data_IF_328694606221
#
_entry.id   IF_328694606221
#
_cell.length_a   1.000
_cell.length_b   1.000
_cell.length_c   1.000
_cell.angle_alpha   90.00
_cell.angle_beta   90.00
_cell.angle_gamma   90.00
#
_symmetry.space_group_name_H-M   'P 1'
#
loop_
_entity.id
_entity.type
_entity.pdbx_description
1 polymer ?
#
# COMPACT_ATOMS: atom_id res chain seq x y z
N UNK A 1 8.33 51.18 -31.01
CA UNK A 1 7.38 50.81 -31.93
C UNK A 1 6.70 49.57 -31.59
N UNK A 2 5.95 49.62 -30.45
CA UNK A 2 5.30 48.76 -29.98
C UNK A 2 4.32 47.69 -30.90
N UNK A 3 3.94 46.56 -31.06
CA UNK A 3 3.03 45.81 -31.95
C UNK A 3 1.89 45.65 -30.85
N UNK A 4 0.96 46.47 -31.12
CA UNK A 4 -0.45 46.03 -30.87
C UNK A 4 -1.68 45.17 -31.98
N UNK A 5 -1.26 43.39 -31.80
CA UNK A 5 -2.13 42.61 -32.07
C UNK A 5 -1.46 41.20 -31.52
N UNK A 6 -2.86 41.29 -30.33
CA UNK A 6 -3.10 39.95 -30.79
C UNK A 6 -4.61 39.65 -29.54
N UNK A 7 -5.57 40.49 -29.28
CA UNK A 7 -6.96 40.43 -28.81
C UNK A 7 -7.80 39.47 -29.99
N UNK A 8 -7.89 40.21 -30.79
CA UNK A 8 -8.60 39.87 -31.86
C UNK A 8 -8.06 37.69 -32.77
N UNK A 9 -8.10 37.54 -32.67
CA UNK A 9 -7.00 36.37 -33.24
C UNK A 9 -7.46 35.09 -31.89
N UNK A 10 -7.48 35.58 -30.53
CA UNK A 10 -7.66 34.81 -29.59
C UNK A 10 -9.26 34.47 -29.12
N UNK A 11 -9.84 36.04 -29.68
CA UNK A 11 -11.49 35.35 -29.48
C UNK A 11 -12.13 35.31 -30.32
N UNK A 12 -11.77 35.37 -32.05
CA UNK A 12 -11.74 34.45 -33.07
C UNK A 12 -11.91 32.61 -33.15
N UNK A 13 -10.33 32.64 -32.21
CA UNK A 13 -10.26 31.17 -32.41
C UNK A 13 -11.12 30.47 -30.54
N UNK A 14 -11.82 31.14 -29.50
CA UNK A 14 -12.33 30.96 -28.61
C UNK A 14 -14.08 31.00 -29.32
N UNK A 15 -14.55 31.42 -30.53
CA UNK A 15 -15.77 31.28 -31.36
C UNK A 15 -15.87 29.97 -31.66
N UNK A 16 -15.02 29.80 -32.54
CA UNK A 16 -14.37 28.75 -34.07
C UNK A 16 -14.23 27.30 -32.33
N UNK A 17 -13.97 27.65 -31.32
CA UNK A 17 -14.26 26.17 -30.59
C UNK A 17 -15.30 25.78 -30.16
N UNK A 18 -16.48 26.88 -29.01
CA UNK A 18 -17.62 27.14 -29.13
C UNK A 18 -18.18 26.27 -30.51
N UNK A 19 -18.25 26.57 -31.75
CA UNK A 19 -19.55 26.43 -32.62
C UNK A 19 -19.44 24.38 -32.85
N UNK A 20 -18.11 24.16 -32.87
CA UNK A 20 -17.81 22.62 -32.90
C UNK A 20 -18.58 21.35 -31.70
N UNK A 21 -19.25 21.97 -30.62
CA UNK A 21 -19.82 21.28 -29.65
C UNK A 21 -21.64 20.82 -30.37
N UNK A 22 -22.18 21.43 -31.39
CA UNK A 22 -23.43 21.33 -31.17
C UNK A 22 -23.75 20.21 -32.24
N UNK A 23 -22.70 19.41 -32.53
CA UNK A 23 -22.79 18.14 -33.80
C UNK A 23 -22.88 16.67 -32.89
N UNK A 24 -23.69 16.44 -32.22
CA UNK A 24 -24.06 15.07 -31.66
C UNK A 24 -24.89 14.12 -32.91
N UNK A 25 -24.53 14.18 -33.51
CA UNK A 25 -25.86 13.46 -34.64
C UNK A 25 -26.05 11.92 -34.07
N UNK A 26 -26.91 11.67 -33.37
CA UNK A 26 -27.80 10.81 -33.09
C UNK A 26 -27.77 9.98 -34.44
N UNK A 27 -27.77 8.67 -34.77
CA UNK A 27 -27.73 7.99 -36.02
C UNK A 27 -29.30 7.77 -36.43
N UNK A 28 -29.70 8.14 -37.47
CA UNK A 28 -31.05 7.79 -37.82
C UNK A 28 -31.83 6.56 -37.74
N UNK A 29 -32.19 6.05 -37.17
CA UNK A 29 -33.48 5.44 -36.74
C UNK A 29 -34.46 5.06 -38.27
N UNK A 30 -34.40 4.44 -38.54
CA UNK A 30 -35.07 3.87 -39.94
C UNK A 30 -36.76 4.09 -39.71
N UNK A 31 -37.57 5.47 -40.17
CA UNK A 31 -38.49 5.11 -40.04
C UNK A 31 -39.44 4.13 -41.33
N UNK A 32 -40.02 2.97 -40.96
CA UNK A 32 -40.67 2.29 -41.16
C UNK A 32 -42.48 3.25 -42.25
N UNK A 33 -42.28 3.11 -43.33
CA UNK A 33 -43.48 4.06 -43.99
C UNK A 33 -44.58 2.92 -43.16
N UNK A 34 -45.63 3.99 -43.11
CA UNK A 34 -46.93 3.89 -42.28
C UNK A 34 -48.04 2.96 -43.94
N UNK A 35 -48.08 1.64 -42.78
CA UNK A 35 -49.46 1.34 -43.47
C UNK A 35 -50.42 1.73 -42.72
N UNK A 36 -51.05 2.63 -43.18
CA UNK A 36 -52.38 3.12 -43.27
C UNK A 36 -53.38 2.02 -43.36
N UNK A 37 -53.80 0.82 -43.09
CA UNK A 37 -55.22 0.34 -42.68
C UNK A 37 -55.28 -0.86 -41.77
N UNK A 38 -56.43 -0.69 -40.29
CA UNK A 38 -56.67 -1.59 -39.72
C UNK A 38 -55.92 -1.44 -38.66
N UNK A 39 -56.85 -0.31 -38.49
CA UNK A 39 -56.76 0.14 -36.47
C UNK A 39 -57.97 0.00 -36.44
N UNK A 40 -58.89 -1.62 -35.72
CA UNK A 40 -59.02 -1.50 -34.66
C UNK A 40 -59.50 -2.89 -34.31
N UNK A 41 -59.88 -3.08 -32.75
CA UNK A 41 -59.51 -4.05 -31.87
C UNK A 41 -58.56 -4.95 -31.59
N UNK A 42 -57.66 -4.51 -31.06
CA UNK A 42 -56.85 -5.88 -29.84
C UNK A 42 -55.43 -4.51 -28.83
N UNK A 43 -56.40 -3.67 -28.13
CA UNK A 43 -55.84 -3.46 -27.02
C UNK A 43 -55.80 -4.36 -25.88
N UNK A 44 -55.02 -5.42 -26.34
CA UNK A 44 -54.84 -6.47 -25.28
C UNK A 44 -54.42 -5.79 -23.76
N UNK A 45 -54.96 -5.01 -23.07
CA UNK A 45 -54.58 -4.55 -21.56
C UNK A 45 -53.12 -5.34 -20.96
N UNK A 46 -51.65 -4.94 -21.64
CA UNK A 46 -51.06 -5.29 -20.85
C UNK A 46 -50.97 -5.19 -19.65
N UNK A 47 -51.51 -5.96 -18.88
CA UNK A 47 -51.84 -5.89 -17.00
C UNK A 47 -50.45 -5.31 -16.52
N UNK A 48 -50.19 -4.49 -16.60
CA UNK A 48 -49.01 -3.43 -15.89
C UNK A 48 -49.02 -3.89 -14.34
N UNK A 49 -48.82 -4.64 -13.48
CA UNK A 49 -48.93 -4.79 -11.87
C UNK A 49 -47.61 -3.55 -11.55
N UNK A 50 -48.47 -2.89 -11.04
CA UNK A 50 -47.94 -1.74 -10.40
C UNK A 50 -46.29 -2.63 -9.15
N UNK A 51 -45.62 -2.03 -9.46
CA UNK A 51 -43.78 -1.89 -9.04
C UNK A 51 -43.76 -2.14 -7.44
N UNK A 52 -45.08 -2.17 -6.72
CA UNK A 52 -44.95 -1.92 -5.28
C UNK A 52 -44.91 -3.43 -5.00
N UNK A 53 -43.92 -3.40 -3.76
CA UNK A 53 -43.44 -4.89 -3.11
C UNK A 53 -42.52 -5.26 -3.59
N UNK A 54 -41.52 -5.56 -5.22
CA UNK A 54 -40.65 -6.21 -4.79
C UNK A 54 -39.05 -5.03 -4.45
N UNK A 55 -38.46 -5.92 -3.83
CA UNK A 55 -37.21 -5.30 -3.33
C UNK A 55 -36.17 -5.12 -4.63
N UNK A 56 -35.42 -4.57 -4.69
CA UNK A 56 -34.44 -4.33 -5.67
C UNK A 56 -32.97 -4.17 -5.13
N UNK A 57 -31.80 -4.93 -5.44
CA UNK A 57 -30.78 -4.71 -4.78
C UNK A 57 -30.30 -3.09 -5.59
N UNK A 58 -29.79 -1.66 -5.30
CA UNK A 58 -29.14 -1.10 -5.87
C UNK A 58 -27.34 -1.36 -6.17
N UNK A 59 -26.39 -0.83 -7.11
CA UNK A 59 -25.36 -1.15 -7.04
C UNK A 59 -24.71 -0.14 -5.78
N UNK A 60 -23.77 -0.74 -5.01
CA UNK A 60 -23.57 0.02 -3.54
C UNK A 60 -24.13 -0.93 -2.39
N UNK A 61 -24.46 -1.77 -2.56
CA UNK A 61 -25.31 -2.61 -1.40
C UNK A 61 -26.91 -1.63 -0.73
N UNK A 62 -27.09 -1.54 -1.58
CA UNK A 62 -28.92 -0.33 -1.11
C UNK A 62 -30.01 -1.17 -1.37
N UNK A 63 -30.55 -1.20 -0.79
CA UNK A 63 -31.86 -2.12 -0.75
C UNK A 63 -33.17 -1.00 -1.49
N UNK A 64 -33.73 -1.15 -2.46
CA UNK A 64 -35.05 -0.21 -3.11
C UNK A 64 -35.96 -1.14 -2.94
N UNK A 65 -37.10 -0.14 -2.32
CA UNK A 65 -38.31 -0.79 -1.79
C UNK A 65 -39.34 0.16 -2.96
N UNK A 66 -40.42 0.01 -3.44
CA UNK A 66 -41.80 0.74 -4.07
C UNK A 66 -42.67 0.38 -3.00
N UNK A 67 -42.98 2.34 -2.51
CA UNK A 67 -44.00 1.75 -1.35
C UNK A 67 -45.06 2.94 -2.39
N UNK A 68 -46.80 1.95 -2.63
CA UNK A 68 -47.36 3.22 -2.44
C UNK A 68 -47.99 3.84 -1.44
N UNK A 69 -48.06 5.01 -1.17
CA UNK A 69 -48.65 6.01 -0.41
C UNK A 69 -49.76 7.35 -0.84
N UNK A 70 -50.92 7.48 -0.10
CA UNK A 70 -51.99 8.21 -0.89
C UNK A 70 -51.99 8.15 -2.27
N UNK A 71 -52.17 6.90 -2.89
CA UNK A 71 -52.16 6.75 -4.40
C UNK A 71 -50.50 7.34 -5.47
N UNK A 72 -49.57 7.69 -4.65
CA UNK A 72 -47.64 7.63 -5.09
C UNK A 72 -46.74 6.94 -4.96
N UNK A 73 -46.37 6.25 -6.05
CA UNK A 73 -45.42 5.65 -5.70
C UNK A 73 -44.19 6.12 -5.54
N UNK A 74 -43.52 5.87 -4.12
CA UNK A 74 -42.21 6.30 -3.35
C UNK A 74 -41.46 5.21 -3.48
N UNK A 75 -39.81 5.71 -3.84
CA UNK A 75 -38.95 4.52 -3.55
C UNK A 75 -38.14 5.07 -2.20
N UNK A 76 -38.32 3.86 -1.31
CA UNK A 76 -37.65 3.69 -0.08
C UNK A 76 -36.50 3.30 -0.35
N UNK A 77 -34.94 3.69 -0.13
CA UNK A 77 -33.43 3.25 -0.41
C UNK A 77 -32.84 2.85 1.21
N UNK A 78 -32.84 2.01 1.67
CA UNK A 78 -32.47 1.39 2.93
C UNK A 78 -31.43 0.56 3.04
N UNK A 79 -29.86 1.16 3.48
CA UNK A 79 -28.65 0.51 3.35
C UNK A 79 -29.16 -0.94 3.66
N UNK A 80 -28.57 -1.83 3.16
CA UNK A 80 -28.76 -3.26 3.89
C UNK A 80 -28.09 -3.48 5.04
N UNK A 81 -28.08 -2.82 6.11
CA UNK A 81 -27.84 -3.18 7.28
C UNK A 81 -29.15 -3.15 8.18
N UNK A 82 -29.42 -3.93 9.08
CA UNK A 82 -29.97 -3.83 9.76
C UNK A 82 -30.35 -3.30 10.75
N UNK A 83 -31.21 -2.57 11.17
CA UNK A 83 -31.61 -1.44 11.74
C UNK A 83 -30.34 -2.17 13.23
N UNK A 84 -30.74 -2.97 13.91
CA UNK A 84 -29.07 -3.34 15.02
C UNK A 84 -28.04 -2.52 14.33
N UNK A 85 -27.42 -1.99 13.40
CA UNK A 85 -26.68 -1.21 12.98
C UNK A 85 -26.73 0.71 13.44
N UNK A 86 -28.03 0.99 13.40
CA UNK A 86 -28.16 2.34 13.96
C UNK A 86 -27.86 2.16 15.48
N UNK A 87 -27.69 1.36 16.29
CA UNK A 87 -27.24 1.68 17.33
C UNK A 87 -25.96 1.64 17.93
N UNK A 88 -25.15 1.63 17.15
CA UNK A 88 -23.73 0.92 17.22
C UNK A 88 -22.30 1.76 17.36
N UNK A 89 -23.03 2.79 17.63
CA UNK A 89 -21.54 3.85 18.25
C UNK A 89 -21.79 3.85 19.44
N UNK A 90 -21.91 2.95 20.58
CA UNK A 90 -21.83 3.99 21.94
C UNK A 90 -20.31 4.10 22.25
N UNK A 91 -19.74 5.11 22.43
CA UNK A 91 -18.58 5.69 22.78
C UNK A 91 -17.25 5.02 22.01
N UNK A 92 -17.83 5.71 20.89
CA UNK A 92 -16.77 5.83 19.63
C UNK A 92 -16.01 5.02 18.86
N UNK A 93 -16.03 3.54 19.33
CA UNK A 93 -15.39 2.44 18.95
C UNK A 93 -16.49 1.57 18.69
N UNK A 94 -16.41 0.87 16.93
CA UNK A 94 -17.23 0.22 16.38
C UNK A 94 -17.60 -0.65 17.71
N UNK A 95 -18.81 -1.37 17.54
CA UNK A 95 -19.62 -2.29 17.97
C UNK A 95 -18.85 -3.62 17.47
N UNK A 96 -17.71 -4.51 17.88
CA UNK A 96 -16.93 -5.50 17.09
C UNK A 96 -18.30 -6.59 17.82
N UNK A 97 -17.93 -7.10 16.50
CA UNK A 97 -19.34 -8.07 16.28
C UNK A 97 -18.91 -9.28 17.34
N UNK A 98 -19.75 -10.23 17.88
CA UNK A 98 -19.26 -10.87 18.75
C UNK A 98 -18.18 -12.49 17.84
N UNK A 99 -18.36 -12.31 16.79
CA UNK A 99 -17.01 -13.00 16.06
C UNK A 99 -16.25 -12.22 16.20
N UNK A 100 -15.80 -10.65 15.88
CA UNK A 100 -14.87 -9.81 15.83
C UNK A 100 -14.01 -9.86 17.04
N UNK A 101 -14.92 -9.70 18.46
CA UNK A 101 -14.38 -10.10 19.73
C UNK A 101 -13.60 -11.67 19.69
N UNK A 102 -14.61 -12.35 19.55
CA UNK A 102 -14.26 -13.70 19.02
C UNK A 102 -12.47 -13.99 18.34
N UNK A 103 -12.48 -13.60 17.31
CA UNK A 103 -11.34 -13.71 16.39
C UNK A 103 -10.04 -12.70 17.11
N UNK A 104 -10.57 -11.65 18.19
CA UNK A 104 -9.41 -10.73 18.41
C UNK A 104 -9.00 -11.38 19.84
N UNK A 105 -9.78 -12.30 20.96
CA UNK A 105 -9.30 -13.10 21.79
C UNK A 105 -9.07 -13.97 21.57
N UNK A 106 -8.72 -14.69 20.49
CA UNK A 106 -7.88 -15.83 19.93
C UNK A 106 -7.04 -15.15 19.51
N UNK A 107 -6.05 -13.91 19.06
CA UNK A 107 -4.95 -13.50 18.58
C UNK A 107 -3.81 -13.76 20.15
N UNK A 108 -3.04 -14.90 19.36
CA UNK A 108 -2.10 -15.31 20.57
C UNK A 108 -0.93 -14.29 20.58
N UNK A 109 -0.42 -13.92 21.79
CA UNK A 109 1.12 -13.23 21.13
C UNK A 109 1.83 -13.80 20.75
N UNK A 110 2.16 -13.60 19.67
CA UNK A 110 3.41 -14.03 18.85
C UNK A 110 4.81 -14.40 19.71
N UNK A 111 5.63 -15.78 19.06
CA UNK A 111 6.86 -16.40 19.95
C UNK A 111 8.18 -14.85 19.83
N UNK A 112 7.46 -13.85 19.27
CA UNK A 112 8.83 -13.43 19.10
C UNK A 112 8.05 -11.28 19.00
N UNK A 113 9.19 -10.66 19.66
CA UNK A 113 9.02 -9.30 20.12
C UNK A 113 8.29 -8.29 19.25
N UNK A 114 8.51 -8.90 17.95
CA UNK A 114 8.15 -8.20 16.30
C UNK A 114 6.89 -8.25 16.07
N UNK A 115 5.96 -9.03 16.38
CA UNK A 115 4.73 -9.25 16.23
C UNK A 115 3.99 -9.77 16.38
N UNK A 116 2.64 -10.04 15.86
CA UNK A 116 1.50 -10.98 16.42
C UNK A 116 1.06 -12.22 15.05
N UNK A 117 0.57 -13.10 15.60
CA UNK A 117 -0.03 -13.72 14.29
C UNK A 117 -1.62 -14.17 14.64
N UNK A 118 -2.52 -14.36 13.96
CA UNK A 118 -3.57 -15.10 14.45
C UNK A 118 -3.23 -16.67 14.84
N UNK A 119 -3.79 -17.62 15.52
CA UNK A 119 -3.76 -18.96 16.04
C UNK A 119 -4.71 -19.52 14.74
N UNK A 120 -5.10 -18.82 13.59
CA UNK A 120 -5.89 -19.38 12.21
C UNK A 120 -4.78 -19.04 11.33
N UNK A 121 -3.72 -18.26 11.53
CA UNK A 121 -2.98 -18.17 10.45
C UNK A 121 -1.85 -19.11 10.52
N UNK A 122 -1.66 -19.62 9.00
CA UNK A 122 -0.42 -20.15 8.76
C UNK A 122 1.09 -19.17 8.91
N UNK A 123 1.96 -19.53 9.15
CA UNK A 123 2.89 -18.79 9.32
C UNK A 123 3.72 -19.86 8.43
N UNK A 124 4.46 -19.26 7.25
CA UNK A 124 5.07 -19.34 6.45
C UNK A 124 6.61 -18.96 6.67
N UNK A 125 7.59 -19.70 7.46
CA UNK A 125 8.95 -19.76 7.38
C UNK A 125 9.91 -19.62 6.17
N UNK A 126 10.53 -18.77 5.67
CA UNK A 126 11.66 -18.28 4.52
C UNK A 126 12.85 -18.47 5.01
N UNK A 127 13.51 -18.95 4.36
CA UNK A 127 14.95 -18.52 4.19
C UNK A 127 15.55 -17.83 2.93
N UNK A 128 16.34 -16.27 3.44
CA UNK A 128 16.58 -15.85 2.44
C UNK A 128 17.25 -16.49 1.17
N UNK A 129 16.80 -15.97 -0.08
CA UNK A 129 17.20 -16.75 -1.42
C UNK A 129 18.43 -16.11 -1.41
N UNK A 130 19.81 -17.34 -1.89
CA UNK A 130 21.01 -16.27 -2.31
C UNK A 130 21.16 -15.64 -3.59
N UNK A 131 19.89 -16.22 -4.25
CA UNK A 131 20.32 -15.13 -5.92
C UNK A 131 19.36 -15.41 -6.42
N UNK A 132 18.68 -14.08 -6.89
CA UNK A 132 17.10 -13.70 -7.31
C UNK A 132 17.38 -13.20 -8.93
N UNK A 133 16.45 -13.71 -9.87
CA UNK A 133 16.69 -12.96 -10.93
C UNK A 133 15.74 -11.96 -11.18
N UNK A 134 16.08 -10.84 -11.92
CA UNK A 134 15.54 -9.46 -12.02
C UNK A 134 14.23 -9.65 -12.55
N UNK A 135 13.86 -11.12 -12.86
CA UNK A 135 13.24 -11.41 -13.94
C UNK A 135 11.24 -11.99 -13.31
N UNK A 136 10.12 -10.73 -13.68
CA UNK A 136 9.37 -10.27 -12.94
C UNK A 136 9.15 -9.42 -11.93
N UNK A 137 8.28 -8.65 -12.43
CA UNK A 137 7.80 -7.44 -11.64
C UNK A 137 9.00 -6.08 -11.19
N UNK A 138 10.20 -5.69 -12.11
CA UNK A 138 10.93 -5.44 -12.21
C UNK A 138 10.42 -3.96 -11.39
N UNK A 139 9.58 -3.31 -12.00
CA UNK A 139 9.07 -2.04 -11.25
C UNK A 139 8.96 -1.69 -9.97
N UNK A 140 8.44 -3.11 -9.25
CA UNK A 140 8.68 -2.79 -8.05
C UNK A 140 9.68 -3.52 -7.44
N UNK A 141 11.01 -4.02 -7.72
CA UNK A 141 12.42 -4.53 -7.07
C UNK A 141 13.26 -2.98 -7.60
N UNK A 142 13.00 -2.16 -8.39
CA UNK A 142 14.09 -1.20 -8.56
C UNK A 142 13.48 -0.33 -7.32
N UNK A 143 11.86 -0.17 -7.34
CA UNK A 143 11.60 0.79 -6.55
C UNK A 143 12.23 0.38 -4.93
N UNK A 144 11.91 -0.68 -4.68
CA UNK A 144 12.96 -1.44 -3.47
C UNK A 144 13.88 -0.67 -3.38
N UNK A 145 14.95 -1.06 -4.27
CA UNK A 145 16.19 -0.78 -4.21
C UNK A 145 16.66 0.46 -4.34
N UNK A 146 15.88 1.94 -4.90
CA UNK A 146 15.80 3.08 -4.28
C UNK A 146 15.83 3.66 -2.95
N UNK A 147 14.83 2.92 -2.22
CA UNK A 147 14.33 2.94 -0.90
C UNK A 147 15.35 2.27 0.14
N UNK A 148 15.72 1.49 -0.60
CA UNK A 148 17.06 0.47 0.08
C UNK A 148 18.29 1.74 0.20
N UNK A 149 18.99 2.05 -0.76
CA UNK A 149 20.07 3.25 -1.01
C UNK A 149 19.83 4.34 -0.52
N UNK A 150 18.28 5.09 -0.57
CA UNK A 150 17.86 5.97 0.10
C UNK A 150 18.19 6.00 1.78
N UNK A 151 17.60 4.56 2.40
CA UNK A 151 17.54 4.98 3.72
C UNK A 151 18.95 4.61 4.67
N UNK A 152 20.05 3.65 3.68
CA UNK A 152 21.48 3.16 3.79
C UNK A 152 21.63 4.82 4.19
N UNK A 153 21.82 5.97 3.15
CA UNK A 153 22.70 6.88 2.59
C UNK A 153 21.82 8.12 4.46
N UNK A 154 20.63 7.91 4.43
CA UNK A 154 20.28 8.54 5.78
C UNK A 154 20.78 8.20 7.09
N UNK A 155 20.94 6.96 6.81
CA UNK A 155 20.84 6.21 8.40
C UNK A 155 22.75 6.21 8.35
N UNK A 156 23.39 6.52 7.51
CA UNK A 156 25.28 6.94 7.95
C UNK A 156 25.14 8.26 7.88
N UNK A 157 24.27 9.35 6.86
CA UNK A 157 25.17 11.06 7.13
C UNK A 157 24.52 11.62 8.89
N UNK A 158 23.46 10.64 9.32
CA UNK A 158 22.88 11.74 10.20
C UNK A 158 22.92 10.93 11.46
N UNK A 159 22.64 9.19 11.53
CA UNK A 159 22.32 8.68 13.06
C UNK A 159 20.89 8.93 12.84
N UNK A 160 20.43 9.09 11.87
CA UNK A 160 18.78 9.01 11.82
C UNK A 160 18.18 8.01 11.98
N UNK A 161 17.58 7.41 12.84
CA UNK A 161 16.87 5.89 13.18
C UNK A 161 15.35 5.86 12.19
N UNK A 162 15.77 5.98 10.93
CA UNK A 162 14.60 5.43 9.54
C UNK A 162 14.22 4.36 10.25
N UNK A 163 13.23 3.28 10.34
CA UNK A 163 13.36 1.57 10.24
C UNK A 163 13.06 1.51 8.99
N UNK A 164 12.27 2.21 8.16
CA UNK A 164 11.54 2.04 6.81
C UNK A 164 11.41 3.36 5.59
N UNK A 165 11.44 2.64 4.53
CA UNK A 165 11.36 3.83 3.37
C UNK A 165 10.58 3.08 2.48
N UNK A 166 9.00 3.50 1.91
CA UNK A 166 8.62 3.05 1.19
C UNK A 166 8.96 4.35 -0.13
N UNK A 167 8.63 3.74 -1.59
CA UNK A 167 8.24 4.26 -2.74
C UNK A 167 7.40 3.85 -3.98
N UNK A 168 6.59 5.18 -3.82
CA UNK A 168 5.32 4.43 -4.50
C UNK A 168 6.11 5.47 -6.21
N UNK A 169 5.68 4.70 -7.21
CA UNK A 169 5.37 5.05 -8.76
C UNK A 169 4.12 5.41 -9.19
N UNK A 170 4.07 6.41 -9.39
CA UNK A 170 2.19 6.72 -10.35
C UNK A 170 2.39 7.15 -11.63
N UNK A 171 1.86 6.53 -12.20
CA UNK A 171 1.74 6.94 -13.31
C UNK A 171 0.14 7.66 -13.94
N UNK A 172 0.25 8.68 -14.47
CA UNK A 172 -1.02 9.25 -14.69
C UNK A 172 -0.69 10.15 -16.52
N UNK A 173 -2.01 10.44 -17.32
CA UNK A 173 -1.95 10.90 -18.51
C UNK A 173 -0.14 10.82 -19.59
N UNK A 174 0.35 9.45 -19.26
CA UNK A 174 1.29 9.45 -19.67
C UNK A 174 2.62 9.61 -18.37
N UNK A 175 2.91 10.79 -17.60
CA UNK A 175 3.71 11.29 -16.70
C UNK A 175 4.35 10.17 -15.67
N UNK A 176 5.01 10.25 -15.54
CA UNK A 176 5.44 9.27 -13.86
C UNK A 176 6.10 10.25 -12.97
N UNK A 177 5.85 10.00 -11.53
CA UNK A 177 6.05 10.98 -10.93
C UNK A 177 6.62 9.74 -9.67
N UNK A 178 7.50 9.48 -9.00
CA UNK A 178 7.96 8.99 -7.59
C UNK A 178 7.44 9.77 -6.10
N UNK A 179 6.86 9.01 -5.86
CA UNK A 179 6.35 9.51 -4.21
C UNK A 179 7.38 8.91 -2.72
N UNK A 180 8.00 9.40 -2.04
CA UNK A 180 8.81 8.98 -1.08
C UNK A 180 8.50 9.10 -0.07
N UNK A 181 8.08 7.86 1.24
CA UNK A 181 7.62 7.89 2.28
C UNK A 181 8.59 7.04 2.98
N UNK A 182 8.67 7.74 4.02
CA UNK A 182 9.92 7.41 5.50
C UNK A 182 8.72 6.76 6.93
N UNK A 183 8.83 5.67 7.43
CA UNK A 183 8.12 5.77 8.91
C UNK A 183 8.70 6.49 9.87
N UNK A 184 7.94 7.05 11.24
CA UNK A 184 8.18 8.22 11.74
C UNK A 184 7.85 9.59 11.48
N UNK A 185 7.07 9.89 11.90
CA UNK A 185 7.03 11.55 11.22
C UNK A 185 8.00 12.32 11.68
N UNK A 186 8.59 12.59 12.99
CA UNK A 186 10.22 12.95 13.14
C UNK A 186 11.07 12.91 12.14
N UNK A 187 11.41 12.02 11.70
CA UNK A 187 12.57 11.63 11.17
C UNK A 187 12.95 12.22 9.89
N UNK A 188 11.12 12.21 8.88
CA UNK A 188 11.28 12.49 7.65
C UNK A 188 11.59 14.08 7.51
N UNK A 189 11.40 14.55 8.15
CA UNK A 189 11.91 16.09 8.35
C UNK A 189 13.11 16.36 7.94
N UNK A 190 13.99 15.53 8.04
CA UNK A 190 15.37 15.58 7.31
C UNK A 190 15.57 15.43 6.33
N UNK A 191 14.36 14.76 5.18
CA UNK A 191 14.13 15.03 4.40
C UNK A 191 14.71 16.14 3.37
N UNK A 192 14.16 17.40 3.83
CA UNK A 192 13.90 18.41 3.21
C UNK A 192 15.83 19.24 3.04
N UNK A 193 16.10 18.45 4.55
CA UNK A 193 17.96 19.24 4.13
C UNK A 193 18.70 18.66 3.79
N UNK A 194 18.34 17.35 3.25
CA UNK A 194 19.16 16.27 3.03
C UNK A 194 18.96 15.66 1.24
N UNK A 195 17.81 16.39 0.52
CA UNK A 195 17.32 16.07 -0.58
C UNK A 195 17.09 17.25 -1.04
N UNK A 196 17.67 18.94 -1.13
CA UNK A 196 17.08 20.24 -1.84
C UNK A 196 16.86 20.14 -3.07
N UNK A 197 17.79 19.27 -4.05
CA UNK A 197 17.79 19.13 -5.43
C UNK A 197 18.48 17.68 -5.75
N UNK A 198 18.59 17.58 -7.27
CA UNK A 198 18.31 16.51 -7.79
C UNK A 198 19.79 15.87 -7.45
N UNK A 199 20.53 16.86 -7.59
CA UNK A 199 22.24 16.85 -7.83
C UNK A 199 22.57 16.17 -6.36
N UNK A 200 21.92 16.94 -5.20
CA UNK A 200 21.97 16.42 -3.46
C UNK A 200 21.76 14.86 -3.62
N UNK A 201 20.15 14.19 -4.37
CA UNK A 201 19.97 12.69 -4.57
C UNK A 201 21.19 12.03 -5.31
N UNK A 202 21.65 12.34 -5.87
CA UNK A 202 22.49 11.84 -7.28
C UNK A 202 23.47 11.59 -6.31
N UNK A 203 24.24 12.83 -5.76
CA UNK A 203 25.18 12.64 -5.10
C UNK A 203 25.33 11.23 -3.47
N UNK A 204 24.16 11.33 -3.17
CA UNK A 204 23.95 10.41 -2.28
C UNK A 204 23.65 9.25 -2.21
N UNK A 205 23.24 9.01 -3.50
CA UNK A 205 22.91 7.54 -4.04
C UNK A 205 24.50 7.14 -5.21
N UNK A 206 25.09 8.29 -5.35
CA UNK A 206 26.77 7.98 -5.58
C UNK A 206 27.76 7.56 -4.48
N UNK A 207 27.93 8.04 -3.61
CA UNK A 207 28.33 7.96 -2.05
C UNK A 207 27.61 6.74 -1.42
N UNK A 208 26.80 6.11 -1.88
CA UNK A 208 26.25 4.56 -1.47
C UNK A 208 26.99 3.56 -2.39
N UNK A 209 26.58 4.20 -3.23
CA UNK A 209 27.71 3.02 -4.31
C UNK A 209 29.19 2.79 -4.29
N UNK A 210 29.74 3.83 -3.93
CA UNK A 210 31.25 3.92 -3.91
C UNK A 210 32.03 3.31 -2.68
N UNK A 211 31.07 3.60 -1.16
CA UNK A 211 31.43 2.87 0.07
C UNK A 211 31.63 0.98 0.01
N UNK A 212 32.62 1.16 0.37
CA UNK A 212 33.74 -0.04 -0.02
C UNK A 212 32.86 -1.31 0.40
N UNK A 213 33.05 -2.04 0.47
CA UNK A 213 32.37 -3.57 1.25
C UNK A 213 33.51 -3.68 1.88
N UNK A 214 33.11 -3.52 3.45
CA UNK A 214 34.05 -3.65 4.93
C UNK A 214 33.99 -2.75 5.89
N UNK A 215 34.06 -1.43 5.56
CA UNK A 215 34.48 -0.60 6.19
C UNK A 215 33.46 -0.24 7.55
N UNK A 216 32.07 -0.38 6.76
CA UNK A 216 30.86 0.02 8.20
C UNK A 216 30.51 -1.11 8.82
N UNK A 217 30.37 -1.05 10.26
CA UNK A 217 30.13 -1.92 11.40
C UNK A 217 28.10 -2.18 11.24
N UNK A 218 27.43 -0.73 10.95
CA UNK A 218 26.48 -0.65 10.97
C UNK A 218 25.59 -0.86 9.50
N UNK A 219 26.29 -1.14 8.41
CA UNK A 219 25.62 -1.86 7.32
C UNK A 219 25.13 -3.05 7.63
N UNK A 220 23.94 -4.07 8.56
CA UNK A 220 23.41 -4.91 8.57
C UNK A 220 23.70 -5.76 7.28
N UNK A 221 24.03 -7.17 7.36
CA UNK A 221 24.59 -8.40 6.27
C UNK A 221 23.14 -7.95 5.27
N UNK A 222 22.37 -7.77 5.58
CA UNK A 222 21.62 -7.53 4.26
C UNK A 222 21.61 -6.00 3.50
N UNK A 223 21.95 -4.96 4.05
CA UNK A 223 21.83 -3.55 3.28
C UNK A 223 23.13 -4.32 2.64
N UNK A 224 24.12 -4.41 2.95
CA UNK A 224 25.34 -5.09 2.31
C UNK A 224 25.42 -5.85 1.16
N UNK A 225 24.10 -6.97 1.71
CA UNK A 225 23.76 -7.75 0.38
C UNK A 225 23.28 -7.29 -0.64
N UNK A 226 22.12 -6.78 -0.41
CA UNK A 226 21.28 -6.09 -1.52
C UNK A 226 22.06 -4.74 -2.13
N UNK A 227 22.65 -4.23 -1.44
CA UNK A 227 23.52 -2.74 -2.35
C UNK A 227 24.82 -4.01 -3.42
N UNK A 228 25.41 -4.58 -2.86
CA UNK A 228 25.93 -5.44 -3.53
C UNK A 228 25.61 -5.97 -4.76
N UNK A 229 24.53 -6.92 -5.01
CA UNK A 229 23.63 -6.85 -5.60
C UNK A 229 22.93 -6.49 -7.15
N UNK A 230 22.87 -4.69 -6.15
CA UNK A 230 22.00 -4.02 -7.26
C UNK A 230 23.30 -2.86 -7.28
N UNK A 231 24.83 -3.12 -7.17
CA UNK A 231 25.55 -1.62 -7.41
C UNK A 231 25.94 -1.77 -8.95
N UNK A 232 25.73 -3.00 -9.44
CA UNK A 232 26.11 -3.10 -10.55
C UNK A 232 25.08 -2.47 -11.74
N UNK A 233 24.12 -2.18 -11.53
CA UNK A 233 22.24 -1.67 -12.33
C UNK A 233 22.61 -0.51 -11.86
N UNK A 234 23.09 0.03 -11.03
CA UNK A 234 23.03 1.27 -10.26
C UNK A 234 24.35 1.82 -10.78
N UNK A 235 25.54 1.88 -10.35
CA UNK A 235 26.66 2.33 -10.91
C UNK A 235 26.44 2.49 -12.71
N UNK A 236 26.04 1.28 -13.27
CA UNK A 236 25.74 1.54 -14.87
C UNK A 236 24.79 2.86 -14.92
N UNK A 237 23.55 3.18 -13.97
CA UNK A 237 22.49 4.25 -14.12
C UNK A 237 22.99 5.81 -13.92
N UNK A 238 23.95 5.43 -12.57
CA UNK A 238 24.62 6.90 -12.21
C UNK A 238 25.65 7.17 -12.50
N UNK A 239 26.66 5.99 -13.16
CA UNK A 239 27.80 6.19 -13.19
C UNK A 239 28.54 7.21 -14.50
N UNK A 240 29.41 7.26 -14.98
CA UNK A 240 29.67 8.35 -15.70
C UNK A 240 29.47 8.04 -17.24
N UNK A 241 29.53 6.65 -17.27
CA UNK A 241 29.30 6.45 -19.08
C UNK A 241 27.27 6.51 -19.27
N UNK A 242 27.67 7.13 -20.55
CA UNK A 242 26.33 7.35 -21.47
C UNK A 242 24.84 6.52 -21.18
N UNK A 243 23.94 7.35 -21.35
CA UNK A 243 22.79 6.82 -21.25
C UNK A 243 22.67 5.40 -21.33
N UNK A 244 22.46 4.35 -20.09
CA UNK A 244 21.84 2.96 -20.65
C UNK A 244 21.07 2.71 -21.18
N UNK A 245 21.66 2.25 -22.91
CA UNK A 245 20.22 1.63 -23.49
C UNK A 245 19.89 0.99 -22.52
N UNK A 246 19.19 0.49 -22.10
CA UNK A 246 18.48 -0.44 -21.25
C UNK A 246 17.66 -1.45 -22.48
N UNK A 247 18.88 -1.78 -23.29
CA UNK A 247 18.39 -3.16 -24.00
C UNK A 247 18.70 -4.11 -23.52
N UNK A 248 18.21 -4.55 -22.41
CA UNK A 248 17.60 -5.60 -21.84
C UNK A 248 16.72 -6.43 -22.85
N UNK A 249 17.60 -7.62 -23.19
CA UNK A 249 17.31 -8.53 -24.06
C UNK A 249 15.89 -8.90 -23.47
N UNK A 250 14.83 -8.76 -23.80
CA UNK A 250 13.63 -9.28 -23.38
C UNK A 250 13.75 -10.83 -23.75
N UNK A 251 13.77 -11.45 -22.56
CA UNK A 251 13.80 -12.89 -22.53
C UNK A 251 12.01 -13.71 -22.82
N UNK A 252 11.92 -14.50 -23.77
CA UNK A 252 10.49 -14.54 -24.29
C UNK A 252 9.85 -14.72 -22.99
N UNK A 253 8.80 -13.79 -23.16
CA UNK A 253 7.80 -14.10 -22.06
C UNK A 253 7.47 -12.75 -21.25
N UNK A 254 8.30 -11.79 -21.61
CA UNK A 254 8.17 -10.72 -20.31
C UNK A 254 7.10 -10.32 -20.36
N UNK A 255 6.31 -9.40 -19.54
CA UNK A 255 5.41 -8.69 -19.14
C UNK A 255 5.69 -6.87 -19.93
N UNK A 256 5.74 -6.48 -20.98
CA UNK A 256 6.08 -4.82 -21.53
C UNK A 256 5.46 -3.96 -20.65
N UNK A 257 4.24 -4.50 -20.00
CA UNK A 257 3.87 -3.01 -19.22
C UNK A 257 4.65 -2.86 -17.74
N UNK A 258 5.21 -3.81 -17.34
CA UNK A 258 6.49 -3.52 -16.64
C UNK A 258 7.73 -3.11 -16.53
N UNK A 259 8.15 -3.76 -18.05
CA UNK A 259 9.82 -2.88 -19.04
C UNK A 259 9.04 -1.63 -19.14
N UNK A 260 8.06 -1.12 -19.34
CA UNK A 260 7.53 0.20 -19.49
C UNK A 260 7.89 1.17 -18.26
N UNK A 261 7.19 0.37 -17.37
CA UNK A 261 7.47 1.36 -16.00
C UNK A 261 8.36 1.37 -15.98
N UNK A 262 9.25 0.31 -15.06
CA UNK A 262 10.55 0.16 -15.40
C UNK A 262 11.17 1.34 -16.11
N UNK A 263 11.28 0.93 -17.32
CA UNK A 263 11.86 2.15 -17.76
C UNK A 263 11.82 3.73 -17.56
N UNK A 264 10.43 3.39 -17.42
CA UNK A 264 9.69 5.52 -16.99
C UNK A 264 10.77 5.50 -15.68
N UNK A 265 10.73 4.80 -14.46
CA UNK A 265 11.23 5.24 -13.49
C UNK A 265 12.97 5.30 -13.63
N UNK A 266 13.51 4.55 -14.17
CA UNK A 266 15.14 4.71 -14.82
C UNK A 266 15.27 6.23 -15.59
N UNK A 267 14.09 6.27 -16.76
CA UNK A 267 14.23 8.20 -17.06
C UNK A 267 14.35 9.12 -15.78
N UNK A 268 13.18 8.42 -15.07
CA UNK A 268 13.06 9.75 -14.14
C UNK A 268 14.09 10.11 -13.20
N UNK A 269 15.10 8.82 -12.61
CA UNK A 269 16.14 8.84 -12.04
C UNK A 269 17.19 9.27 -12.39
N UNK A 270 17.34 8.69 -13.82
CA UNK A 270 18.60 9.71 -14.78
C UNK A 270 18.41 11.00 -14.75
N UNK A 271 17.52 11.88 -15.10
CA UNK A 271 16.96 13.13 -15.14
C UNK A 271 17.13 14.08 -14.59
N UNK A 272 18.39 15.00 -15.56
CA UNK A 272 19.46 16.05 -14.35
C UNK A 272 18.41 17.07 -14.07
N UNK A 273 17.30 17.50 -15.12
CA UNK A 273 16.20 18.27 -14.57
C UNK A 273 15.00 17.59 -14.02
N UNK A 274 15.52 16.81 -13.36
CA UNK A 274 14.15 16.20 -11.86
C UNK A 274 14.27 17.34 -10.66
N UNK A 275 12.98 17.33 -11.07
CA UNK A 275 12.47 18.02 -9.71
C UNK A 275 12.46 17.84 -8.33
N UNK A 276 12.90 18.18 -7.08
CA UNK A 276 12.18 17.41 -6.11
C UNK A 276 11.41 18.28 -5.43
N UNK A 277 10.63 17.72 -4.82
CA UNK A 277 9.44 18.42 -4.38
C UNK A 277 9.46 17.77 -2.95
N UNK A 278 9.01 18.93 -1.87
CA UNK A 278 8.69 17.91 -0.52
C UNK A 278 6.91 18.86 -0.15
N UNK A 279 6.26 17.41 0.43
CA UNK A 279 4.88 17.67 0.27
C UNK A 279 4.53 17.11 1.42
N UNK A 280 4.14 18.57 2.40
CA UNK A 280 3.93 18.88 3.87
C UNK A 280 2.08 17.85 3.78
N UNK A 281 2.34 17.03 4.57
CA UNK A 281 0.93 16.03 4.78
C UNK A 281 0.54 16.91 5.62
N UNK A 282 -0.92 17.15 5.86
CA UNK A 282 -1.36 17.17 6.90
C UNK A 282 -2.65 16.79 6.82
N UNK A 283 -3.61 16.26 8.12
CA UNK A 283 -4.82 15.62 8.15
C UNK A 283 -5.99 16.48 8.51
N UNK A 284 -7.50 16.47 8.21
CA UNK A 284 -8.51 17.48 9.30
C UNK A 284 -8.69 16.47 10.62
N UNK A 285 -8.33 16.89 11.72
CA UNK A 285 -7.79 16.78 12.65
C UNK A 285 -9.40 16.39 13.43
N UNK A 286 -10.24 17.29 12.86
CA UNK A 286 -11.48 17.31 13.26
C UNK A 286 -12.75 16.64 12.78
N UNK A 287 -12.51 16.04 11.36
CA UNK A 287 -13.63 15.80 10.22
C UNK A 287 -12.66 14.30 9.83
N UNK A 288 -13.88 12.70 10.31
CA UNK A 288 -13.09 12.05 10.19
C UNK A 288 -14.09 11.36 8.93
N UNK A 289 -13.78 11.09 7.48
CA UNK A 289 -15.11 10.82 6.75
C UNK A 289 -15.75 10.51 7.31
N UNK A 290 -17.46 9.67 6.26
CA UNK A 290 -18.33 8.54 6.77
C UNK A 290 -17.68 7.21 7.00
N UNK A 291 -16.62 6.70 6.84
CA UNK A 291 -16.19 5.18 7.42
C UNK A 291 -15.47 5.72 8.33
N UNK A 292 -14.84 6.78 9.16
CA UNK A 292 -14.22 7.09 10.26
C UNK A 292 -12.79 6.83 9.93
N UNK A 293 -12.04 7.22 8.52
CA UNK A 293 -11.38 7.08 7.65
C UNK A 293 -10.20 8.82 8.70
N UNK A 294 -9.05 8.84 8.77
CA UNK A 294 -8.41 10.10 8.75
C UNK A 294 -8.49 10.49 7.03
N UNK A 295 -8.85 11.84 6.90
CA UNK A 295 -8.85 12.14 5.43
C UNK A 295 -7.21 13.21 5.60
N UNK A 296 -6.97 12.81 3.80
CA UNK A 296 -5.97 14.18 3.90
C UNK A 296 -6.58 15.44 4.03
N UNK A 297 -6.09 16.35 4.31
CA UNK A 297 -6.41 18.14 4.66
C UNK A 297 -6.68 18.32 3.19
N UNK A 298 -7.68 19.02 2.89
CA UNK A 298 -8.78 19.72 1.52
C UNK A 298 -7.18 20.31 0.34
N UNK A 299 -6.36 21.02 1.34
CA UNK A 299 -5.61 21.88 0.78
C UNK A 299 -3.95 20.79 -0.03
N UNK A 300 -3.64 19.89 1.38
CA UNK A 300 -3.31 18.70 0.79
C UNK A 300 -3.54 17.62 -0.40
N UNK A 301 -4.85 17.46 -0.39
CA UNK A 301 -5.54 16.69 -1.78
C UNK A 301 -5.46 17.52 -2.98
N UNK A 302 -5.67 19.15 -2.86
CA UNK A 302 -5.36 19.90 -3.62
C UNK A 302 -3.57 20.06 -4.25
N UNK A 303 -2.87 20.26 -3.35
CA UNK A 303 -0.93 20.06 -3.73
C UNK A 303 -0.55 19.03 -4.34
N UNK A 304 -1.37 17.95 -3.85
CA UNK A 304 -1.05 16.23 -4.37
C UNK A 304 -1.37 16.29 -6.16
N UNK A 305 -3.11 16.69 -6.55
CA UNK A 305 -3.75 17.11 -7.54
C UNK A 305 -2.79 18.00 -8.38
N UNK A 306 -2.52 18.81 -7.92
CA UNK A 306 -1.24 20.22 -8.48
C UNK A 306 0.03 19.70 -9.04
N UNK A 307 0.86 18.79 -8.29
CA UNK A 307 1.77 18.06 -8.54
C UNK A 307 1.88 17.26 -9.90
N UNK A 308 1.10 16.16 -9.71
CA UNK A 308 0.30 15.64 -10.98
C UNK A 308 0.17 16.02 -12.27
N UNK A 309 -0.72 16.94 -11.92
CA UNK A 309 -1.70 17.81 -13.29
C UNK A 309 -0.33 18.39 -14.05
N UNK A 310 0.81 19.11 -13.52
CA UNK A 310 1.84 19.72 -13.43
C UNK A 310 2.65 18.81 -14.36
N UNK A 311 4.28 19.42 -14.89
CA UNK A 311 5.45 18.87 -15.47
C UNK A 311 5.75 17.51 -14.70
N UNK A 312 5.87 16.55 -15.69
CA UNK A 312 6.28 15.10 -15.23
C UNK A 312 7.74 15.44 -14.99
N UNK A 313 8.43 14.54 -14.20
CA UNK A 313 10.08 14.49 -13.63
C UNK A 313 9.90 14.86 -12.55
N UNK A 314 9.35 14.28 -11.13
CA UNK A 314 9.44 14.76 -9.86
C UNK A 314 9.42 13.47 -9.43
N UNK A 315 10.38 13.78 -8.32
CA UNK A 315 10.14 12.83 -7.15
C UNK A 315 10.03 14.21 -5.62
N UNK A 316 9.21 13.48 -5.43
CA UNK A 316 8.12 14.07 -4.40
C UNK A 316 8.51 13.12 -2.76
N UNK A 317 9.49 13.57 -2.21
CA UNK A 317 9.58 13.65 -0.74
C UNK A 317 8.13 13.89 0.18
N UNK A 318 7.85 12.98 1.13
CA UNK A 318 6.28 13.12 2.36
C UNK A 318 7.10 13.82 3.21
N UNK A 319 6.75 15.01 3.67
CA UNK A 319 7.38 15.62 4.71
C UNK A 319 5.74 15.34 5.79
N UNK A 320 5.83 15.13 6.73
CA UNK A 320 5.21 14.19 8.04
C UNK A 320 5.56 14.90 8.70
N UNK A 321 6.31 16.44 8.96
CA UNK A 321 6.94 17.28 10.39
C UNK A 321 5.82 18.23 10.78
N UNK A 322 4.60 18.25 10.01
CA UNK A 322 3.24 18.71 10.56
C UNK A 322 2.62 17.93 11.28
N UNK A 323 2.86 16.59 11.06
CA UNK A 323 2.06 16.13 12.11
C UNK A 323 2.42 15.68 13.59
N UNK A 324 1.21 15.99 14.18
CA UNK A 324 1.44 16.25 15.89
C UNK A 324 1.49 15.04 16.28
N UNK A 325 2.56 14.58 17.35
CA UNK A 325 3.07 13.97 17.95
C UNK A 325 1.23 13.35 19.12
N UNK A 326 0.78 14.03 19.03
CA UNK A 326 -0.50 14.15 19.68
C UNK A 326 -1.47 12.89 19.23
N UNK A 327 -1.46 13.31 17.86
CA UNK A 327 -2.93 12.33 17.21
C UNK A 327 -1.94 10.73 17.13
N UNK A 328 -0.92 10.44 17.39
CA UNK A 328 -0.76 9.07 17.21
C UNK A 328 -0.31 8.63 15.98
N UNK A 329 -0.41 9.74 14.81
CA UNK A 329 0.04 9.81 12.98
C UNK A 329 1.48 9.52 13.18
N UNK A 330 2.60 9.73 14.59
CA UNK A 330 3.97 9.77 14.27
C UNK A 330 4.21 8.33 14.00
N UNK A 331 3.43 7.50 14.01
CA UNK A 331 3.75 5.69 14.32
C UNK A 331 3.38 5.45 12.83
N UNK A 332 2.06 5.91 12.35
CA UNK A 332 2.00 5.57 10.96
C UNK A 332 2.96 5.29 9.83
N UNK A 333 2.77 3.77 9.79
CA UNK A 333 4.10 3.38 8.31
C UNK A 333 3.65 4.56 7.39
N UNK A 334 4.72 3.81 6.13
CA UNK A 334 5.16 4.75 4.70
C UNK A 334 4.08 4.13 4.07
N UNK A 335 3.26 3.16 3.95
CA UNK A 335 2.41 2.55 3.45
C UNK A 335 1.36 3.08 3.36
N UNK A 336 0.68 3.41 4.39
CA UNK A 336 -0.20 4.19 4.66
C UNK A 336 -0.62 5.54 4.44
N UNK A 337 1.14 6.41 4.31
CA UNK A 337 0.56 7.75 3.56
C UNK A 337 0.48 7.46 1.99
N UNK A 338 1.11 6.53 1.43
CA UNK A 338 1.31 6.41 0.05
C UNK A 338 0.09 6.22 -0.47
N UNK A 339 -0.92 5.09 0.72
CA UNK A 339 -2.24 4.76 -0.10
C UNK A 339 -3.42 6.11 0.14
N UNK A 340 -3.17 6.86 1.43
CA UNK A 340 -3.92 7.94 0.95
C UNK A 340 -3.35 8.79 0.09
N UNK A 341 -2.30 9.31 -0.38
CA UNK A 341 -2.03 9.59 -1.73
C UNK A 341 -2.86 9.26 -2.98
N UNK A 342 -2.55 7.74 -2.69
CA UNK A 342 -3.17 7.13 -4.05
C UNK A 342 -4.23 7.69 -3.83
N UNK A 343 -5.35 7.58 -3.32
CA UNK A 343 -6.88 7.46 -3.19
C UNK A 343 -7.24 9.00 -3.80
N UNK A 344 -6.32 9.54 -3.30
CA UNK A 344 -6.86 11.10 -3.83
C UNK A 344 -6.24 11.07 -5.25
N UNK A 345 -5.66 10.41 -5.58
CA UNK A 345 -5.28 10.43 -6.90
C UNK A 345 -6.01 9.54 -8.24
N UNK A 346 -6.49 8.84 -7.26
CA UNK A 346 -7.59 7.33 -7.95
C UNK A 346 -8.64 7.94 -8.29
N UNK A 347 -9.26 9.12 -7.21
CA UNK A 347 -10.60 9.23 -6.75
C UNK A 347 -10.62 10.42 -8.30
N UNK A 348 -9.78 11.10 -8.31
CA UNK A 348 -9.80 12.60 -9.62
C UNK A 348 -9.45 11.63 -10.68
N UNK A 349 -8.91 10.92 -10.85
CA UNK A 349 -8.07 9.81 -12.14
C UNK A 349 -8.11 8.82 -11.73
N UNK A 350 -9.29 7.34 -12.10
CA UNK A 350 -9.41 6.63 -11.70
C UNK A 350 -8.60 5.27 -12.99
N UNK A 351 -8.08 6.00 -13.78
CA UNK A 351 -6.96 5.60 -14.62
C UNK A 351 -5.28 5.69 -14.39
N UNK A 352 -5.34 5.99 -13.12
CA UNK A 352 -4.33 6.35 -12.92
C UNK A 352 -3.34 5.06 -12.44
N UNK A 353 -2.39 4.34 -12.61
CA UNK A 353 -1.47 3.69 -12.23
C UNK A 353 -0.70 4.00 -11.06
N UNK A 354 -0.28 2.93 -9.89
CA UNK A 354 0.30 2.95 -8.71
C UNK A 354 1.05 1.45 -8.24
N UNK A 355 2.37 1.57 -7.86
CA UNK A 355 3.06 0.92 -7.38
C UNK A 355 3.35 1.01 -6.53
N UNK A 356 3.77 0.46 -4.92
CA UNK A 356 4.37 0.94 -4.10
C UNK A 356 5.46 -0.18 -3.72
N UNK A 357 6.36 0.00 -3.57
CA UNK A 357 7.23 -0.61 -3.26
C UNK A 357 8.31 -0.28 -1.80
N UNK A 358 9.30 -0.59 -1.01
CA UNK A 358 10.53 -0.05 -0.22
C UNK A 358 11.09 -1.31 0.57
N UNK A 359 11.82 -0.10 1.51
CA UNK A 359 12.96 -1.02 2.49
C UNK A 359 12.02 -2.68 2.94
N UNK A 360 10.74 -2.33 3.41
CA UNK A 360 9.84 -3.60 3.76
C UNK A 360 8.76 -4.03 3.14
N UNK A 361 8.49 -5.40 3.33
CA UNK A 361 7.15 -5.89 3.19
C UNK A 361 6.47 -4.90 3.58
N UNK A 362 4.72 -4.61 3.68
CA UNK A 362 3.55 -4.31 4.22
C UNK A 362 3.39 -5.39 5.61
N UNK A 363 3.11 -5.22 6.79
CA UNK A 363 2.50 -5.49 7.69
C UNK A 363 1.45 -5.69 7.51
N UNK A 364 0.68 -7.02 7.99
CA UNK A 364 -0.67 -6.88 7.50
C UNK A 364 -1.87 -6.11 7.86
N UNK A 365 -1.52 -5.16 8.43
CA UNK A 365 -2.35 -3.64 8.77
C UNK A 365 -1.82 -3.17 7.31
N UNK A 366 -0.93 -2.70 7.56
CA UNK A 366 -0.75 -1.69 6.28
C UNK A 366 -1.13 -2.75 4.48
N UNK A 367 -1.15 -4.07 4.54
CA UNK A 367 -1.46 -5.18 3.33
C UNK A 367 -3.10 -4.55 3.10
N UNK A 368 -3.65 -4.77 4.47
CA UNK A 368 -5.51 -4.91 4.42
C UNK A 368 -5.56 -3.50 3.96
N UNK A 369 -4.83 -2.54 4.29
CA UNK A 369 -5.15 -1.12 4.13
C UNK A 369 -5.27 -0.77 2.77
N UNK A 370 -4.27 -1.12 1.50
CA UNK A 370 -3.78 -1.34 0.58
C UNK A 370 -4.57 -2.09 -0.50
N UNK A 371 -4.87 -3.53 0.01
CA UNK A 371 -5.72 -4.63 -0.63
C UNK A 371 -7.22 -3.40 -1.00
N UNK A 372 -7.32 -3.03 0.28
CA UNK A 372 -8.88 -2.62 0.64
C UNK A 372 -8.95 -1.03 -0.24
N UNK A 373 -8.40 -0.44 -0.62
CA UNK A 373 -8.33 0.86 -0.98
C UNK A 373 -9.32 0.81 -2.22
N UNK A 374 -8.68 -0.43 -3.34
CA UNK A 374 -8.23 -0.34 -4.51
C UNK A 374 -7.97 0.80 -5.36
N UNK A 375 -6.90 1.52 -4.56
CA UNK A 375 -5.89 2.36 -5.20
C UNK A 375 -4.76 2.56 -5.59
N UNK A 376 -4.05 0.87 -4.92
CA UNK A 376 -2.79 0.48 -5.21
C UNK A 376 -3.04 -0.59 -6.11
N UNK A 377 -2.27 -0.38 -7.29
CA UNK A 377 -2.58 -1.78 -8.54
C UNK A 377 -1.57 -2.49 -8.43
N UNK A 378 0.03 -2.24 -7.65
CA UNK A 378 1.14 -3.11 -7.48
C UNK A 378 1.22 -2.59 -6.12
N UNK A 379 1.56 -3.74 -5.30
CA UNK A 379 2.21 -4.06 -3.83
C UNK A 379 3.06 -4.97 -3.57
N UNK A 380 3.29 -5.58 -2.52
CA UNK A 380 3.66 -6.70 -2.01
C UNK A 380 2.50 -7.61 -1.60
N UNK A 381 2.26 -8.32 -2.73
CA UNK A 381 1.19 -9.37 -2.26
C UNK A 381 0.93 -10.17 -0.77
N UNK A 382 2.25 -10.02 0.08
CA UNK A 382 2.10 -11.39 0.73
C UNK A 382 2.79 -10.34 2.23
N UNK A 383 1.54 -10.27 3.11
CA UNK A 383 1.54 -9.77 4.33
C UNK A 383 2.91 -10.57 5.37
N UNK A 384 3.46 -9.39 5.75
CA UNK A 384 4.23 -9.80 6.86
C UNK A 384 2.97 -10.00 8.07
N UNK A 385 4.09 -9.66 9.03
CA UNK A 385 3.21 -10.11 10.79
C UNK A 385 2.07 -9.46 10.82
N UNK A 386 1.04 -8.98 11.90
CA UNK A 386 0.19 -8.22 12.16
C UNK A 386 0.13 -7.80 13.86
N UNK A 387 0.57 -6.73 13.48
CA UNK A 387 1.22 -5.74 14.60
C UNK A 387 0.50 -5.30 15.79
N UNK A 388 -0.12 -6.16 17.28
CA UNK A 388 -1.31 -5.25 17.49
C UNK A 388 -1.44 -4.26 17.95
N UNK A 389 -0.32 -3.58 18.32
CA UNK A 389 -0.28 -1.58 18.51
C UNK A 389 -1.14 -1.31 17.55
N UNK A 390 -0.41 -1.52 16.28
CA UNK A 390 -0.67 -0.63 15.02
C UNK A 390 -2.80 -1.47 14.31
N UNK A 391 -2.68 -2.72 14.58
CA UNK A 391 -3.78 -2.84 14.80
C UNK A 391 -4.96 -2.39 15.50
N UNK A 392 -4.52 -1.83 16.46
CA UNK A 392 -5.48 -1.28 17.76
C UNK A 392 -5.41 0.23 17.43
N UNK A 393 -4.01 0.96 16.86
CA UNK A 393 -4.29 2.35 16.33
C UNK A 393 -5.05 2.42 14.91
N UNK A 394 -5.09 1.14 14.37
CA UNK A 394 -5.85 1.36 12.80
C UNK A 394 -7.61 0.91 13.63
N UNK A 395 -7.67 0.24 14.47
CA UNK A 395 -8.76 0.06 14.88
C UNK A 395 -9.64 1.62 15.31
N UNK A 396 -8.86 2.23 16.14
CA UNK A 396 -9.24 3.58 16.54
C UNK A 396 -9.40 4.49 15.22
N UNK A 397 -8.53 5.05 14.89
CA UNK A 397 -8.18 5.41 13.42
C UNK A 397 -8.90 5.48 12.35
N UNK A 398 -9.06 3.89 12.09
CA UNK A 398 -9.68 3.10 10.55
C UNK A 398 -10.35 2.32 10.93
N UNK A 399 -11.53 2.27 11.59
CA UNK A 399 -12.14 1.10 11.99
C UNK A 399 -12.51 -0.13 10.73
N UNK A 400 -12.95 0.37 10.00
CA UNK A 400 -13.14 -0.72 8.43
C UNK A 400 -11.93 -1.14 8.18
N UNK A 401 -10.65 -0.90 7.72
CA UNK A 401 -9.44 -1.26 7.64
C UNK A 401 -9.21 -2.03 9.05
N UNK A 402 -8.81 -2.18 10.16
CA UNK A 402 -9.03 -2.76 11.19
C UNK A 402 -9.80 -4.27 11.14
N UNK A 403 -11.21 -4.10 10.91
CA UNK A 403 -11.90 -5.18 10.61
C UNK A 403 -11.73 -5.74 9.08
N UNK A 404 -11.37 -5.38 8.20
CA UNK A 404 -10.61 -5.54 6.96
C UNK A 404 -9.23 -6.71 7.33
N UNK A 405 -8.60 -6.21 8.44
CA UNK A 405 -6.93 -6.52 8.60
C UNK A 405 -7.99 -7.97 9.77
N UNK A 406 -8.71 -8.14 10.46
CA UNK A 406 -8.85 -9.16 11.29
C UNK A 406 -9.65 -9.95 9.97
N UNK A 407 -10.44 -9.53 9.15
CA UNK A 407 -10.98 -11.03 7.94
C UNK A 407 -9.63 -11.37 7.54
N UNK A 408 -8.80 -10.50 6.98
CA UNK A 408 -7.73 -11.35 6.38
C UNK A 408 -6.74 -11.92 7.13
N UNK A 409 -6.73 -11.79 8.05
CA UNK A 409 -5.69 -12.41 9.14
C UNK A 409 -6.76 -13.29 9.81
N UNK A 410 -7.36 -14.10 9.19
CA UNK A 410 -8.39 -15.49 9.30
C UNK A 410 -8.16 -16.42 7.90
N UNK A 411 -7.83 -15.53 6.42
CA UNK A 411 -7.72 -15.92 5.62
C UNK A 411 -6.59 -16.29 4.84
N UNK A 412 -5.31 -15.27 5.82
CA UNK A 412 -4.52 -14.52 4.96
C UNK A 412 -3.26 -15.37 5.53
N UNK A 413 -1.83 -16.11 4.99
CA UNK A 413 -0.61 -16.89 5.45
C UNK A 413 0.04 -15.62 5.49
N UNK A 414 0.70 -15.22 7.13
CA UNK A 414 1.48 -14.32 7.38
C UNK A 414 2.85 -14.82 6.97
N UNK A 415 4.05 -14.27 6.63
CA UNK A 415 4.86 -14.71 6.02
C UNK A 415 6.32 -14.44 7.13
N UNK A 416 7.51 -14.75 7.74
CA UNK A 416 8.45 -14.47 8.56
C UNK A 416 9.72 -14.78 7.27
N UNK A 417 10.86 -14.10 7.57
CA UNK A 417 11.94 -14.54 7.14
C UNK A 417 12.82 -14.82 8.40
N UNK A 418 13.40 -16.43 8.14
CA UNK A 418 14.16 -16.55 9.12
C UNK A 418 15.53 -16.99 8.33
N UNK A 419 17.02 -17.23 9.60
CA UNK A 419 18.22 -17.58 9.16
C UNK A 419 18.12 -19.35 8.94
N UNK A 420 19.39 -19.70 8.97
CA UNK A 420 19.37 -21.34 8.64
C UNK A 420 19.30 -21.76 9.56
N UNK A 421 19.21 -21.35 11.28
CA UNK A 421 19.00 -21.76 12.36
C UNK A 421 17.23 -21.62 12.93
N UNK A 422 16.73 -21.08 11.46
CA UNK A 422 14.96 -20.61 11.89
C UNK A 422 14.96 -20.15 13.27
N UNK A 423 15.93 -18.79 13.45
CA UNK A 423 15.45 -17.69 14.18
C UNK A 423 14.85 -16.88 13.08
N UNK A 424 13.70 -16.03 14.13
CA UNK A 424 13.12 -14.81 13.08
C UNK A 424 14.09 -13.89 12.85
N UNK A 425 14.42 -13.25 11.27
CA UNK A 425 15.28 -11.97 10.97
C UNK A 425 14.28 -10.88 11.10
N UNK A 426 13.78 -10.16 12.00
CA UNK A 426 13.11 -8.90 12.27
C UNK A 426 13.12 -7.79 11.20
N UNK A 427 14.85 -8.08 10.68
CA UNK A 427 15.11 -7.16 10.04
C UNK A 427 14.73 -7.66 8.42
N UNK A 428 14.66 -8.65 8.26
CA UNK A 428 14.17 -9.47 6.91
C UNK A 428 12.62 -9.44 6.16
N UNK A 429 11.83 -9.38 7.49
CA UNK A 429 10.18 -9.08 7.54
C UNK A 429 9.78 -7.91 6.44
N UNK A 430 11.56 -7.30 6.63
CA UNK A 430 11.66 -6.58 5.23
C UNK A 430 12.25 -6.76 3.84
N UNK A 431 11.56 -7.91 3.49
CA UNK A 431 11.36 -8.56 1.87
C UNK A 431 12.60 -9.18 1.05
N UNK A 432 12.32 -10.37 1.90
CA UNK A 432 12.84 -11.38 0.79
C UNK A 432 12.10 -11.47 -0.59
N UNK A 433 12.51 -11.14 -1.31
CA UNK A 433 12.32 -11.02 -2.88
C UNK A 433 11.33 -12.31 -2.73
N UNK A 434 10.44 -12.48 -3.44
CA UNK A 434 9.57 -13.83 -3.83
C UNK A 434 8.32 -13.71 -3.79
N UNK A 435 7.63 -12.94 -5.21
CA UNK A 435 6.53 -14.00 -5.58
C UNK A 435 7.62 -15.08 -6.75
N UNK A 436 7.47 -16.26 -6.09
CA UNK A 436 8.37 -17.30 -7.40
C UNK A 436 7.48 -18.69 -6.90
N UNK A 437 7.55 -19.23 -8.89
CA UNK A 437 6.16 -20.78 -9.05
C UNK A 437 6.34 -21.20 -7.45
N UNK A 438 5.13 -22.18 -7.64
CA UNK A 438 4.12 -22.96 -6.62
C UNK A 438 5.13 -23.98 -6.30
N UNK A 439 6.17 -24.00 -7.07
CA UNK A 439 7.10 -25.65 -7.05
C UNK A 439 7.69 -25.79 -5.84
N UNK A 440 7.12 -26.84 -5.21
CA UNK A 440 7.26 -27.62 -4.30
C UNK A 440 8.07 -26.88 -2.68
N UNK A 441 6.56 -26.71 -2.02
CA UNK A 441 6.87 -26.58 -0.35
C UNK A 441 6.01 -28.04 0.16
N UNK A 442 7.00 -28.84 0.42
CA UNK A 442 6.18 -30.28 1.13
C UNK A 442 5.97 -29.16 2.61
N UNK A 443 4.09 -29.42 2.29
CA UNK A 443 3.30 -29.09 3.52
C UNK A 443 3.76 -30.00 4.68
N UNK A 444 4.88 -29.54 5.51
CA UNK A 444 4.68 -30.49 6.71
C UNK A 444 3.69 -29.65 7.86
N UNK A 445 1.96 -30.29 7.63
CA UNK A 445 1.27 -30.30 8.77
C UNK A 445 2.00 -30.36 10.22
N UNK A 446 2.10 -29.02 10.64
CA UNK A 446 2.27 -28.97 11.90
C UNK A 446 0.45 -29.53 12.82
N UNK A 447 1.00 -31.04 13.39
CA UNK A 447 -0.16 -31.15 14.08
C UNK A 447 0.25 -30.32 15.43
N UNK A 448 -1.08 -29.41 15.42
CA UNK A 448 -1.55 -29.21 16.76
C UNK A 448 -0.82 -29.23 18.22
N UNK A 449 -0.02 -29.34 19.05
CA UNK A 449 -0.03 -29.93 20.26
C UNK A 449 -1.27 -29.72 20.97
N UNK A 450 -2.49 -30.33 20.93
CA UNK A 450 -3.48 -30.14 21.79
C UNK A 450 -4.56 -31.65 22.03
N UNK A 451 -3.30 -32.15 22.18
CA UNK A 451 -4.21 -33.26 23.22
C UNK A 451 -4.56 -33.40 24.77
N UNK A 452 -5.33 -32.41 24.36
CA UNK A 452 -5.99 -32.47 26.22
C UNK A 452 -6.72 -33.87 26.29
N UNK A 453 -5.50 -34.04 27.37
CA UNK A 453 -5.63 -35.02 27.66
C UNK A 453 -6.70 -34.97 29.26
N UNK A 454 -7.96 -35.30 29.11
CA UNK A 454 -8.77 -35.78 29.85
C UNK A 454 -8.45 -37.08 31.08
N UNK A 455 -7.66 -37.13 32.28
CA UNK A 455 -7.72 -38.69 32.68
C UNK A 455 -7.83 -38.03 34.32
N UNK A 456 -8.38 -38.09 34.69
CA UNK A 456 -8.39 -38.44 36.74
C UNK A 456 -7.55 -39.67 36.99
N UNK A 457 -6.60 -39.65 37.73
CA UNK A 457 -6.46 -40.66 38.66
C UNK A 457 -4.99 -40.77 39.27
N UNK A 458 -5.00 -40.42 40.75
CA UNK A 458 -4.08 -41.28 41.91
C UNK A 458 -2.25 -41.60 41.26
N UNK A 459 -2.20 -41.04 42.70
CA UNK A 459 -1.08 -41.51 44.60
C UNK A 459 -0.02 -41.15 43.86
N UNK A 460 1.24 -41.00 44.71
CA UNK A 460 2.30 -41.30 45.33
C UNK A 460 3.73 -41.85 44.00
N UNK A 461 4.83 -40.95 44.49
CA UNK A 461 5.36 -41.47 45.30
C UNK A 461 6.79 -40.39 44.83
N UNK A 462 7.62 -40.63 46.35
CA UNK A 462 8.50 -40.11 46.80
C UNK A 462 10.06 -40.42 46.57
N UNK A 463 10.60 -39.73 45.57
CA UNK A 463 11.99 -40.65 45.26
C UNK A 463 13.35 -39.58 45.22
N UNK A 464 14.08 -39.40 46.25
CA UNK A 464 15.22 -39.02 46.66
C UNK A 464 16.15 -39.42 45.90
N UNK A 465 17.38 -38.60 45.21
CA UNK A 465 18.59 -38.88 44.23
C UNK A 465 19.33 -37.55 44.33
N UNK A 466 20.20 -37.33 45.29
CA UNK A 466 21.51 -37.02 44.75
C UNK A 466 22.45 -37.57 43.62
N UNK A 467 23.08 -36.35 43.27
CA UNK A 467 24.52 -36.15 42.82
C UNK A 467 25.57 -35.04 42.48
N UNK A 468 26.22 -34.41 43.12
CA UNK A 468 27.55 -34.57 43.07
C UNK A 468 28.10 -33.66 41.57
N UNK A 469 28.10 -32.50 41.55
CA UNK A 469 29.51 -31.86 40.92
C UNK A 469 30.14 -30.77 42.14
N UNK A 470 31.27 -31.27 41.93
CA UNK A 470 32.03 -29.97 42.76
C UNK A 470 33.49 -29.37 41.80
N UNK A 471 33.79 -28.20 42.39
CA UNK A 471 34.73 -27.44 42.22
C UNK A 471 35.13 -27.26 41.00
N UNK A 472 36.57 -26.58 40.86
CA UNK A 472 36.71 -25.39 39.81
C UNK A 472 37.34 -24.12 39.98
N UNK A 473 38.26 -23.67 40.99
CA UNK A 473 38.73 -22.34 40.47
C UNK A 473 39.38 -21.72 39.99
N UNK A 474 38.93 -20.08 39.74
CA UNK A 474 40.23 -19.42 39.44
C UNK A 474 40.99 -18.67 38.34
N UNK A 475 41.00 -17.52 38.40
CA UNK A 475 42.26 -16.73 37.43
C UNK A 475 41.77 -16.71 36.54
N UNK A 476 42.18 -15.25 35.94
CA UNK A 476 42.71 -13.98 36.41
C UNK A 476 42.57 -12.63 35.52
N UNK A 477 42.47 -11.64 36.52
CA UNK A 477 42.34 -10.04 35.90
C UNK A 477 43.68 -9.86 35.33
N UNK A 478 44.16 -9.28 34.19
CA UNK A 478 45.17 -8.68 34.02
C UNK A 478 44.69 -6.89 33.02
N UNK A 479 44.74 -6.03 34.08
CA UNK A 479 45.05 -4.71 33.51
C UNK A 479 44.49 -3.83 32.28
#
# INVERSE_FOLDING_TARGET
MAKKYNLGYKLLLLILFLQNCNNFSNPVIPREKEAKDAIQASTKQCGIKPLADPEFTAAGGHVVTFVEQEGQVQANVTLHGTEKEKNHIVDGLPNFTERDKYIISRIRPGHTDSGFYSKYQKIIRRKPRELSSFAGERERQLLKQFSTMLLFFIYNKRNIKLTELQTMHVRYNHKSFLFVAGNEAAETTSFRRLFVSYTDLKESLTNVLELVPGTDKYAKKEGKTRMKRYSSIFKNLFGPKKAVEVKYALKNGEDKKDISHYTKILKLLCNKECNIVHLPLSYNSSERNINGDLELAEDTKKVVLEIVNGKEGKIIFIDTSQLSTENNLKYRHAEEFLTDIAEVIKCEYLLSYTCIAGTKRPCLTCYSRMNSSGAIDIYGKRPGLLYIERHDEQAINNPRAAIKTMELSSLEACYITTDEDDNEISTYDSGTEDEAEENNFTEEEFESPLSINSEAGSEKEQGDKNSKYNKGEKMEARL
#
